data_IF_281842499921
#
_entry.id   IF_281842499921
#
_cell.length_a   1.000
_cell.length_b   1.000
_cell.length_c   1.000
_cell.angle_alpha   90.00
_cell.angle_beta   90.00
_cell.angle_gamma   90.00
#
_symmetry.space_group_name_H-M   'P 1'
#
loop_
_entity.id
_entity.type
_entity.pdbx_description
1 polymer ?
#
# COMPACT_ATOMS: atom_id res chain seq x y z
N UNK A 1 0.93 10.06 14.78
CA UNK A 1 -0.90 10.38 14.12
C UNK A 1 -0.86 10.45 12.93
N UNK A 2 -2.42 10.05 12.47
CA UNK A 2 -2.67 9.81 11.29
C UNK A 2 -2.90 10.62 10.94
N UNK A 3 -3.41 10.61 9.38
CA UNK A 3 -3.05 11.58 8.36
C UNK A 3 -4.63 11.85 8.44
N UNK A 4 -5.14 13.21 9.15
CA UNK A 4 -6.53 13.60 8.91
C UNK A 4 -7.48 14.52 7.97
N UNK A 5 -6.44 14.47 6.86
CA UNK A 5 -7.05 15.41 5.92
C UNK A 5 -7.97 14.84 4.79
N UNK A 6 -8.85 15.63 4.16
CA UNK A 6 -10.46 15.30 3.59
C UNK A 6 -9.67 14.02 2.34
N UNK A 7 -10.35 12.90 2.04
CA UNK A 7 -10.42 11.88 1.27
C UNK A 7 -11.39 12.23 0.71
N UNK A 8 -11.58 12.39 -0.90
CA UNK A 8 -12.48 12.42 -2.04
C UNK A 8 -11.96 11.00 -2.83
N UNK A 9 -13.71 10.77 -2.91
CA UNK A 9 -13.34 9.17 -3.99
C UNK A 9 -13.38 9.71 -5.38
N UNK A 10 -12.02 9.77 -5.50
CA UNK A 10 -11.45 10.29 -6.71
C UNK A 10 -10.16 9.72 -7.50
N UNK A 11 -10.33 8.45 -7.94
CA UNK A 11 -9.03 8.08 -8.40
C UNK A 11 -8.31 8.70 -9.28
N UNK A 12 -7.27 8.62 -8.94
CA UNK A 12 -6.12 8.54 -9.90
C UNK A 12 -5.03 7.31 -10.54
N UNK A 13 -5.28 7.35 -11.99
CA UNK A 13 -5.02 6.02 -12.23
C UNK A 13 -3.50 6.12 -13.36
N UNK A 14 -2.83 5.49 -12.45
CA UNK A 14 -0.83 5.12 -12.73
C UNK A 14 -1.40 4.64 -14.41
N UNK A 15 -0.58 5.33 -14.95
CA UNK A 15 0.05 4.59 -15.88
C UNK A 15 0.71 3.29 -16.24
N UNK A 16 0.33 2.21 -17.63
CA UNK A 16 0.92 0.95 -17.47
C UNK A 16 2.57 0.85 -17.00
N UNK A 17 3.08 1.79 -17.71
CA UNK A 17 4.53 1.27 -17.53
C UNK A 17 5.23 2.73 -16.23
N UNK A 18 4.05 3.17 -15.20
CA UNK A 18 4.73 3.61 -13.95
C UNK A 18 5.10 2.81 -13.29
N UNK A 19 6.35 2.77 -12.69
CA UNK A 19 7.09 2.37 -11.60
C UNK A 19 7.01 3.25 -10.30
N UNK A 20 6.08 2.72 -9.29
CA UNK A 20 6.57 3.90 -8.00
C UNK A 20 7.79 3.20 -7.18
N UNK A 21 8.32 3.86 -6.66
CA UNK A 21 9.72 3.26 -6.40
C UNK A 21 9.77 4.26 -5.28
N UNK A 22 9.66 3.45 -3.83
CA UNK A 22 10.00 3.96 -2.42
C UNK A 22 10.90 3.69 -1.51
N UNK A 23 11.93 4.28 -0.92
CA UNK A 23 12.68 3.17 -0.37
C UNK A 23 12.82 3.77 1.84
N UNK A 24 12.63 2.88 2.18
CA UNK A 24 12.60 3.05 3.90
C UNK A 24 13.40 2.92 4.95
N UNK A 25 13.97 3.25 5.59
CA UNK A 25 14.61 2.85 6.77
C UNK A 25 14.07 1.77 7.53
N UNK A 26 14.90 1.51 8.64
CA UNK A 26 14.33 0.69 9.59
C UNK A 26 12.94 0.98 10.86
N UNK A 27 12.98 2.23 10.69
CA UNK A 27 11.74 2.95 11.56
C UNK A 27 10.54 3.25 10.80
N UNK A 28 10.56 2.62 9.00
CA UNK A 28 9.66 3.00 8.03
C UNK A 28 9.65 4.84 7.51
N UNK A 29 10.83 5.16 8.00
CA UNK A 29 10.35 6.87 7.41
C UNK A 29 11.50 6.40 5.92
N UNK A 30 10.90 7.23 5.03
CA UNK A 30 11.50 7.27 3.55
C UNK A 30 12.28 7.92 3.55
N UNK A 31 13.81 7.45 2.89
CA UNK A 31 14.85 7.71 2.67
C UNK A 31 15.25 8.29 0.66
N UNK A 32 14.03 7.37 0.41
CA UNK A 32 14.40 8.15 -1.03
C UNK A 32 12.98 7.76 -2.09
N UNK A 33 12.36 8.18 -2.79
CA UNK A 33 11.46 8.41 -3.32
C UNK A 33 11.37 8.38 -4.94
N UNK A 34 11.39 8.23 -5.90
CA UNK A 34 11.65 8.07 -7.08
C UNK A 34 10.27 9.54 -7.68
N UNK A 35 10.76 9.93 -9.23
CA UNK A 35 9.48 10.89 -9.16
C UNK A 35 8.39 10.59 -9.41
N UNK A 36 8.30 9.34 -10.13
CA UNK A 36 6.98 9.00 -10.34
C UNK A 36 6.05 8.97 -8.96
N UNK A 37 6.64 8.30 -8.26
CA UNK A 37 6.33 8.37 -6.74
C UNK A 37 5.38 9.65 -6.02
N UNK A 38 6.43 10.31 -6.06
CA UNK A 38 6.21 11.99 -6.02
C UNK A 38 4.89 12.63 -6.55
N UNK A 39 5.05 12.47 -8.08
CA UNK A 39 4.15 13.19 -9.23
C UNK A 39 2.77 12.59 -8.32
N UNK A 40 2.92 10.95 -8.58
CA UNK A 40 1.37 9.81 -8.11
C UNK A 40 0.75 10.50 -6.61
N UNK A 41 1.98 10.32 -5.66
CA UNK A 41 0.97 10.62 -4.19
C UNK A 41 1.06 12.32 -4.49
N UNK A 42 1.24 13.04 -5.29
CA UNK A 42 0.90 14.61 -4.76
C UNK A 42 1.44 15.11 -3.81
N UNK A 43 3.00 14.66 -3.10
CA UNK A 43 3.40 15.52 -2.29
C UNK A 43 5.11 15.40 -3.16
N UNK A 44 5.47 17.00 -2.59
CA UNK A 44 6.83 16.98 -2.36
C UNK A 44 7.60 16.05 -2.03
N UNK A 45 8.78 16.08 -3.02
CA UNK A 45 10.08 14.85 -2.66
C UNK A 45 10.39 15.32 -0.85
N UNK A 46 10.05 16.77 -0.44
CA UNK A 46 10.74 17.42 0.86
C UNK A 46 9.70 16.92 1.48
N UNK A 47 8.19 17.15 1.10
CA UNK A 47 7.54 16.17 2.18
C UNK A 47 7.55 14.89 2.35
N UNK A 48 7.98 13.97 1.45
CA UNK A 48 8.10 12.33 1.52
C UNK A 48 9.62 11.90 2.45
N UNK A 49 10.49 12.77 1.71
CA UNK A 49 11.97 12.08 2.91
C UNK A 49 12.14 12.38 3.90
N UNK A 50 12.25 11.98 4.61
CA UNK A 50 12.60 11.60 6.44
C UNK A 50 10.42 11.56 7.00
N UNK A 51 9.70 11.86 6.43
CA UNK A 51 8.20 11.30 6.51
C UNK A 51 8.53 10.05 6.83
N UNK A 52 7.35 9.43 7.52
CA UNK A 52 7.11 8.26 8.35
C UNK A 52 6.07 7.69 6.47
N UNK A 53 6.25 6.47 6.25
CA UNK A 53 5.58 5.91 5.12
C UNK A 53 4.37 5.86 5.05
N UNK A 54 3.35 5.76 6.24
CA UNK A 54 2.27 6.03 6.29
C UNK A 54 1.69 7.44 6.27
N UNK A 55 2.74 8.41 5.52
CA UNK A 55 2.01 9.69 5.21
C UNK A 55 0.84 9.40 3.84
N UNK A 56 0.93 8.05 2.97
CA UNK A 56 -0.02 7.82 1.86
C UNK A 56 -0.79 7.20 2.15
N UNK A 57 -0.99 6.47 3.56
CA UNK A 57 -2.22 5.33 3.87
C UNK A 57 -3.35 6.08 3.71
N UNK A 58 -4.13 5.52 3.00
CA UNK A 58 -5.84 5.37 2.88
C UNK A 58 -6.22 5.13 4.45
N UNK A 59 -7.28 5.59 4.32
CA UNK A 59 -8.26 5.09 6.09
C UNK A 59 -8.57 3.59 5.74
N UNK A 60 -9.55 3.60 4.25
CA UNK A 60 -9.82 2.34 4.13
C UNK A 60 -9.35 1.27 4.35
N UNK A 61 -7.70 1.29 4.37
CA UNK A 61 -6.87 0.13 4.55
C UNK A 61 -7.08 -0.17 5.54
N UNK A 62 -7.50 -1.66 6.26
CA UNK A 62 -7.13 -2.43 6.96
C UNK A 62 -6.23 -2.80 7.83
N UNK A 63 -6.43 -2.31 8.87
CA UNK A 63 -5.16 -2.39 10.30
C UNK A 63 -4.15 -3.67 9.99
N UNK A 64 -5.11 -5.15 9.70
CA UNK A 64 -4.65 -6.43 9.47
C UNK A 64 -3.60 -6.46 8.05
N UNK A 65 -4.15 -5.55 6.96
CA UNK A 65 -2.94 -5.52 5.63
C UNK A 65 -1.55 -5.46 6.33
N UNK A 66 -1.52 -3.84 7.12
CA UNK A 66 -0.04 -3.70 7.45
C UNK A 66 0.43 -4.04 8.61
N UNK A 67 -0.35 -5.04 9.53
CA UNK A 67 0.49 -6.12 10.26
C UNK A 67 0.69 -7.09 9.77
N UNK A 68 0.48 -8.02 8.55
CA UNK A 68 0.63 -8.92 8.15
C UNK A 68 1.71 -8.60 6.79
N UNK A 69 1.88 -7.14 6.44
CA UNK A 69 3.27 -6.55 5.88
C UNK A 69 4.49 -6.53 6.94
N UNK A 70 4.29 -6.34 7.89
CA UNK A 70 5.06 -5.96 8.75
C UNK A 70 5.71 -7.64 9.47
N UNK A 71 4.76 -8.18 10.03
CA UNK A 71 5.47 -9.52 9.96
C UNK A 71 5.69 -10.43 8.86
N UNK A 72 5.20 -9.84 7.84
CA UNK A 72 6.47 -10.72 6.59
C UNK A 72 7.85 -10.20 6.54
N UNK A 73 8.03 -8.76 6.27
CA UNK A 73 9.45 -8.33 6.39
C UNK A 73 10.33 -8.41 7.92
N UNK A 74 9.55 -8.75 8.85
CA UNK A 74 10.69 -9.02 10.03
C UNK A 74 11.37 -10.61 9.86
N UNK A 75 10.34 -11.31 9.17
CA UNK A 75 11.02 -12.68 9.01
C UNK A 75 12.01 -12.51 7.59
N UNK A 76 12.07 -11.55 7.17
CA UNK A 76 13.29 -11.06 6.08
C UNK A 76 12.73 -11.80 4.98
N UNK A 77 11.24 -12.24 4.52
CA UNK A 77 10.39 -12.52 3.57
C UNK A 77 9.85 -11.19 2.90
N UNK A 78 9.87 -11.35 1.34
CA UNK A 78 9.37 -10.51 0.28
C UNK A 78 7.33 -10.86 0.65
N UNK A 79 6.96 -9.05 0.84
CA UNK A 79 5.35 -9.57 1.08
C UNK A 79 5.20 -8.98 -0.33
N UNK A 80 3.77 -9.39 -0.61
CA UNK A 80 2.96 -8.55 -1.95
C UNK A 80 1.71 -8.47 -1.76
N UNK A 81 1.11 -7.56 -1.74
CA UNK A 81 -0.05 -7.12 -1.80
C UNK A 81 -0.91 -5.82 -2.53
N UNK A 82 -1.60 -5.63 -2.34
CA UNK A 82 -2.72 -4.92 -2.75
C UNK A 82 -3.27 -3.80 -1.97
N UNK A 83 -2.83 -1.92 -2.19
CA UNK A 83 -2.89 -1.42 -1.27
C UNK A 83 -3.75 -0.19 -1.87
N UNK A 84 -4.67 0.29 -1.05
CA UNK A 84 -5.02 1.57 -1.61
C UNK A 84 -4.42 2.94 -0.89
N UNK A 85 -3.94 4.15 -1.58
CA UNK A 85 -2.87 4.75 -1.06
C UNK A 85 -3.63 6.00 -1.23
N UNK A 86 -4.02 7.10 -0.58
CA UNK A 86 -4.07 8.68 -0.81
C UNK A 86 -3.32 9.57 -1.29
N UNK A 87 -3.67 10.32 -2.09
CA UNK A 87 -2.73 11.42 -2.65
C UNK A 87 -3.10 12.57 -1.94
N UNK A 88 -2.02 14.01 -1.60
CA UNK A 88 -2.21 14.88 -1.27
C UNK A 88 -3.35 15.36 -1.51
N UNK A 89 -3.84 15.48 -2.15
CA UNK A 89 -5.19 16.36 -2.94
C UNK A 89 -6.46 15.25 -2.32
N UNK A 90 -6.32 14.46 -1.37
CA UNK A 90 -7.27 14.27 -1.09
C UNK A 90 -8.07 13.06 -1.71
N UNK A 91 -7.72 12.56 -3.33
CA UNK A 91 -7.72 11.40 -3.74
C UNK A 91 -6.77 10.33 -3.73
N UNK A 92 -7.10 9.04 -4.25
CA UNK A 92 -6.89 8.19 -4.12
C UNK A 92 -6.15 7.16 -5.10
N UNK A 93 -5.14 6.41 -5.28
CA UNK A 93 -4.64 5.54 -6.08
C UNK A 93 -4.15 4.19 -5.60
N UNK A 94 -4.68 3.49 -6.47
CA UNK A 94 -4.40 1.42 -6.02
C UNK A 94 -3.32 1.18 -6.73
N UNK A 95 -2.61 -0.16 -5.96
CA UNK A 95 -1.39 -0.18 -6.41
C UNK A 95 -1.33 -1.70 -5.94
N UNK A 96 -0.60 -2.38 -6.66
CA UNK A 96 -0.21 -4.18 -6.65
C UNK A 96 1.43 -3.79 -6.12
N UNK A 97 1.94 -3.38 -4.34
CA UNK A 97 2.68 -3.48 -4.02
C UNK A 97 3.80 -4.61 -3.48
N UNK A 98 5.34 -4.54 -4.29
CA UNK A 98 5.93 -5.59 -3.74
C UNK A 98 6.84 -4.74 -2.68
N UNK A 99 6.87 -5.31 -1.45
CA UNK A 99 7.97 -4.75 -0.72
C UNK A 99 8.72 -6.00 -0.12
N UNK A 100 10.22 -6.12 -0.06
CA UNK A 100 11.41 -6.90 0.18
C UNK A 100 11.91 -5.63 1.52
N UNK A 101 12.35 -6.44 2.24
CA UNK A 101 13.41 -6.65 3.31
C UNK A 101 15.27 -6.57 2.43
N UNK A 102 15.56 -5.46 2.47
CA UNK A 102 16.82 -5.57 2.14
C UNK A 102 17.97 -4.88 3.67
N UNK A 103 18.59 -5.99 4.06
CA UNK A 103 19.28 -5.49 4.90
C UNK A 103 20.58 -5.44 4.62
N UNK A 104 20.79 -3.86 4.49
CA UNK A 104 21.81 -3.68 3.90
C UNK A 104 22.99 -2.89 5.63
N UNK A 105 23.86 -3.26 5.75
CA UNK A 105 24.35 -2.69 7.11
C UNK A 105 23.72 -1.99 8.35
N UNK A 106 22.89 -2.88 8.28
CA UNK A 106 21.69 -2.55 9.49
C UNK A 106 20.52 -1.88 9.26
N UNK A 107 20.29 -0.93 7.68
CA UNK A 107 19.26 -0.54 7.25
C UNK A 107 18.33 -1.28 6.39
N UNK A 108 17.09 -1.18 7.18
CA UNK A 108 15.99 -2.35 6.37
C UNK A 108 15.31 -1.43 5.05
N UNK A 109 16.12 -1.60 3.94
CA UNK A 109 15.84 -0.98 2.70
C UNK A 109 14.04 -2.05 2.39
N UNK A 110 12.93 -0.89 2.16
CA UNK A 110 11.73 -1.31 1.75
C UNK A 110 11.98 -1.01 0.41
N UNK A 111 11.92 -1.82 -0.63
CA UNK A 111 12.06 -1.87 -2.18
C UNK A 111 10.47 -2.03 -2.26
N UNK A 112 9.54 -0.68 -2.63
CA UNK A 112 8.18 -0.99 -3.18
C UNK A 112 8.48 -0.81 -4.72
N UNK A 113 7.78 -2.18 -5.66
CA UNK A 113 7.44 -1.78 -6.43
C UNK A 113 5.41 -1.68 -6.80
N UNK A 114 5.37 -0.69 -6.91
CA UNK A 114 4.00 -0.56 -7.72
C UNK A 114 3.48 -0.38 -8.82
N UNK A 115 3.11 -1.45 -9.91
CA UNK A 115 2.49 -1.33 -11.18
C UNK A 115 1.03 -0.75 -10.93
N UNK A 116 0.72 -0.62 -11.87
CA UNK A 116 -1.11 -0.10 -12.31
C UNK A 116 -1.87 -1.35 -11.66
N UNK A 117 -2.91 -1.59 -11.48
CA UNK A 117 -3.83 -3.03 -11.29
C UNK A 117 -4.37 -3.07 -12.13
N UNK A 118 -3.69 -4.23 -12.54
CA UNK A 118 -4.53 -4.78 -14.12
C UNK A 118 -6.13 -5.46 -13.19
N UNK A 119 -6.23 -5.82 -12.24
CA UNK A 119 -7.04 -6.28 -11.56
C UNK A 119 -8.48 -5.05 -11.34
N UNK A 120 -8.19 -4.20 -11.74
CA UNK A 120 -9.62 -2.61 -11.36
C UNK A 120 -10.88 -3.52 -11.35
N UNK A 121 -10.90 -4.25 -11.94
CA UNK A 121 -12.37 -4.84 -12.51
C UNK A 121 -13.03 -6.14 -11.57
N UNK A 122 -12.17 -6.86 -10.93
CA UNK A 122 -12.59 -8.08 -9.76
C UNK A 122 -12.83 -7.66 -8.20
N UNK A 123 -11.96 -6.20 -8.08
CA UNK A 123 -12.27 -5.68 -6.37
C UNK A 123 -13.48 -4.76 -5.88
N UNK A 124 -13.99 -4.82 -7.01
CA UNK A 124 -15.69 -3.90 -6.56
C UNK A 124 -16.78 -4.93 -6.05
N UNK A 125 -16.57 -5.90 -6.13
CA UNK A 125 -16.94 -7.38 -5.28
C UNK A 125 -16.56 -7.29 -4.02
N UNK A 126 -17.12 -7.40 -2.75
CA UNK A 126 -17.18 -8.03 -1.71
C UNK A 126 -16.01 -9.17 -1.87
N UNK A 127 -14.70 -9.27 -1.45
CA UNK A 127 -13.95 -10.39 -1.85
C UNK A 127 -14.21 -11.31 -0.92
N UNK A 128 -15.14 -12.35 -1.59
CA UNK A 128 -15.53 -12.93 -0.42
C UNK A 128 -14.32 -14.29 -0.57
N UNK A 129 -13.92 -14.99 0.54
CA UNK A 129 -13.16 -15.28 1.67
C UNK A 129 -12.66 -16.69 0.84
N UNK A 130 -12.29 -16.81 -0.09
CA UNK A 130 -11.69 -18.38 -1.15
C UNK A 130 -10.81 -19.07 0.10
N UNK A 131 -11.84 -19.43 1.55
CA UNK A 131 -11.44 -20.61 1.96
C UNK A 131 -11.13 -21.92 0.98
N UNK A 132 -9.40 -22.79 0.95
CA UNK A 132 -9.55 -24.11 0.30
C UNK A 132 -8.05 -24.01 -0.90
N UNK A 133 -7.60 -23.28 -1.22
CA UNK A 133 -6.81 -23.85 -2.53
C UNK A 133 -5.62 -23.57 -1.48
N UNK A 134 -5.12 -24.69 -1.60
CA UNK A 134 -3.66 -25.05 -0.65
C UNK A 134 -1.91 -25.08 -1.37
N UNK A 135 -2.72 -24.53 -2.49
CA UNK A 135 -1.19 -24.43 -3.09
C UNK A 135 -1.27 -22.61 -3.86
N UNK A 136 -1.72 -21.71 -3.20
CA UNK A 136 -1.75 -20.35 -3.83
C UNK A 136 -0.83 -19.72 -2.67
N UNK A 137 -0.03 -18.31 -3.57
CA UNK A 137 0.91 -17.55 -2.36
C UNK A 137 -0.14 -16.92 -1.22
N UNK A 138 0.29 -16.97 -0.32
CA UNK A 138 -0.77 -16.89 1.30
C UNK A 138 -1.51 -14.96 1.47
N UNK A 139 -1.19 -14.85 0.26
CA UNK A 139 -1.87 -13.11 0.30
C UNK A 139 -2.94 -12.26 -0.24
N UNK A 140 -4.04 -13.66 -0.27
CA UNK A 140 -5.34 -13.45 -0.81
C UNK A 140 -6.14 -13.49 0.45
N UNK A 141 -6.49 -13.17 1.80
CA UNK A 141 -7.25 -13.59 2.87
C UNK A 141 -7.16 -12.64 3.85
N UNK A 142 -6.65 -11.20 3.62
CA UNK A 142 -7.56 -10.21 4.58
C UNK A 142 -8.51 -9.87 3.66
N UNK A 143 -9.57 -9.91 4.64
CA UNK A 143 -10.83 -9.76 4.18
C UNK A 143 -11.50 -8.40 4.96
N UNK A 144 -12.03 -7.66 3.16
CA UNK A 144 -13.17 -6.51 4.04
C UNK A 144 -14.02 -6.98 4.04
N UNK A 145 -14.66 -7.39 5.66
CA UNK A 145 -15.50 -7.38 6.09
C UNK A 145 -16.83 -6.14 6.00
N UNK A 146 -17.73 -5.50 5.01
CA UNK A 146 -18.60 -4.77 5.43
C UNK A 146 -19.06 -4.42 6.53
N UNK A 147 -18.98 -2.76 6.79
CA UNK A 147 -19.98 -2.02 7.39
C UNK A 147 -21.62 -2.31 6.87
N UNK A 148 -22.32 -3.77 7.25
CA UNK A 148 -23.54 -3.50 6.86
C UNK A 148 -24.12 -3.28 8.60
N UNK A 149 -25.12 -1.74 8.80
CA UNK A 149 -25.84 -1.57 9.79
C UNK A 149 -26.94 -2.42 9.76
N UNK A 150 -27.64 -2.83 11.23
CA UNK A 150 -28.81 -3.79 11.41
C UNK A 150 -29.93 -2.73 10.43
N UNK A 151 -30.87 -3.48 9.65
CA UNK A 151 -32.22 -3.31 9.18
C UNK A 151 -32.94 -3.03 10.16
N UNK A 152 -34.15 -1.74 10.28
CA UNK A 152 -34.85 -1.28 11.10
C UNK A 152 -36.39 -2.34 10.65
#
# INVERSE_FOLDING_TARGET
>A
MRNNQPVYDKEYTLHDEQYLISRTDARGRIIYANPAFVEVSGFTREELVGAAHNIVRHPDMPEDAFADLWRTIQRGESWTGVVKNRRKDGGYYWVLANVTPIIERGVTSVMRRCVSNPLKNKLTRPMRCMRGCATAPRVACACIAAKRGPPG
#
